data_IF_796758540992
#
_entry.id   IF_796758540992
#
_cell.length_a   1.000
_cell.length_b   1.000
_cell.length_c   1.000
_cell.angle_alpha   90.00
_cell.angle_beta   90.00
_cell.angle_gamma   90.00
#
_symmetry.space_group_name_H-M   'P 1'
#
loop_
_entity.id
_entity.type
_entity.pdbx_description
1 polymer ?
#
# COMPACT_ATOMS: atom_id res chain seq x y z
N UNK A 1 44.15 -12.06 -48.13
CA UNK A 1 44.01 -12.45 -46.38
C UNK A 1 43.46 -11.53 -45.54
N UNK A 2 42.11 -11.32 -45.17
CA UNK A 2 41.54 -10.40 -44.43
C UNK A 2 40.47 -11.27 -43.35
N UNK A 3 40.49 -12.36 -43.27
CA UNK A 3 39.47 -12.60 -41.82
C UNK A 3 38.94 -11.54 -41.22
N UNK A 4 38.40 -11.25 -40.64
CA UNK A 4 36.76 -12.21 -40.12
C UNK A 4 35.82 -11.65 -39.31
N UNK A 5 34.80 -12.29 -38.88
CA UNK A 5 33.33 -11.50 -39.25
C UNK A 5 33.14 -11.36 -37.82
N UNK A 6 31.82 -10.53 -37.69
CA UNK A 6 31.43 -10.08 -36.47
C UNK A 6 29.75 -9.82 -36.65
N UNK A 7 29.00 -10.74 -36.88
CA UNK A 7 27.56 -10.56 -36.74
C UNK A 7 27.35 -10.24 -34.40
N UNK A 8 27.53 -9.41 -34.52
CA UNK A 8 27.61 -9.04 -32.67
C UNK A 8 25.63 -8.71 -32.57
N UNK A 9 24.75 -10.08 -32.65
CA UNK A 9 23.87 -9.99 -31.74
C UNK A 9 23.84 -9.77 -30.48
N UNK A 10 23.97 -8.19 -30.70
CA UNK A 10 23.32 -7.67 -29.57
C UNK A 10 21.87 -7.96 -29.25
N UNK A 11 21.51 -8.84 -28.80
CA UNK A 11 20.45 -9.05 -28.10
C UNK A 11 20.83 -9.10 -26.63
N UNK A 12 21.04 -7.62 -26.36
CA UNK A 12 21.03 -7.31 -24.90
C UNK A 12 19.47 -7.60 -24.85
N UNK A 13 19.64 -8.71 -23.76
CA UNK A 13 18.47 -9.27 -23.12
C UNK A 13 18.25 -8.00 -22.69
N UNK A 14 17.65 -7.06 -22.79
CA UNK A 14 16.41 -5.76 -21.94
C UNK A 14 15.94 -6.75 -21.00
N UNK A 15 16.57 -7.29 -19.62
CA UNK A 15 15.65 -7.33 -18.49
C UNK A 15 14.73 -6.18 -18.15
N UNK A 16 13.70 -6.07 -18.84
CA UNK A 16 12.20 -5.59 -19.30
C UNK A 16 12.15 -6.06 -17.53
N UNK A 17 12.76 -5.04 -16.14
CA UNK A 17 12.48 -5.03 -14.83
C UNK A 17 10.61 -5.00 -15.05
N UNK A 18 10.39 -5.85 -14.63
CA UNK A 18 8.48 -5.76 -14.89
C UNK A 18 8.05 -4.36 -13.75
N UNK A 19 7.34 -3.85 -14.69
CA UNK A 19 6.78 -2.53 -13.89
C UNK A 19 6.14 -3.14 -12.59
N UNK A 20 6.34 -2.89 -11.41
CA UNK A 20 5.18 -3.20 -10.38
C UNK A 20 4.30 -2.93 -11.03
N UNK A 21 3.08 -3.68 -10.64
CA UNK A 21 2.06 -4.02 -11.30
C UNK A 21 0.83 -3.57 -9.95
N UNK A 22 -0.35 -2.66 -9.60
CA UNK A 22 -1.20 -2.74 -8.85
C UNK A 22 -2.30 -4.12 -8.69
N UNK A 23 -1.79 -4.36 -7.18
CA UNK A 23 -2.77 -5.21 -7.20
C UNK A 23 -3.63 -5.62 -5.89
N UNK A 24 -4.92 -6.04 -6.22
CA UNK A 24 -6.19 -5.14 -5.08
C UNK A 24 -6.25 -6.16 -3.97
N UNK A 25 -6.24 -5.31 -2.25
CA UNK A 25 -5.99 -6.14 -1.55
C UNK A 25 -6.93 -6.43 -0.88
N UNK A 26 -8.03 -7.68 -1.34
CA UNK A 26 -9.31 -7.87 -0.51
C UNK A 26 -9.20 -8.48 0.91
N UNK A 27 -8.18 -8.40 1.45
CA UNK A 27 -8.10 -8.80 2.42
C UNK A 27 -8.83 -7.59 3.63
N UNK A 28 -8.27 -6.44 3.07
CA UNK A 28 -8.80 -5.07 4.10
C UNK A 28 -10.07 -4.42 3.51
N UNK A 29 -10.50 -5.05 2.47
CA UNK A 29 -12.34 -4.92 1.91
C UNK A 29 -12.74 -5.73 2.86
N UNK A 30 -12.65 -7.11 2.74
CA UNK A 30 -13.15 -7.63 3.99
C UNK A 30 -13.17 -7.34 5.63
N UNK A 31 -12.32 -6.85 5.68
CA UNK A 31 -11.77 -6.32 7.07
C UNK A 31 -12.90 -5.27 7.30
N UNK A 32 -12.44 -4.36 6.29
CA UNK A 32 -13.63 -3.31 6.00
C UNK A 32 -14.83 -3.69 6.32
N UNK A 33 -15.62 -4.68 5.62
CA UNK A 33 -16.88 -5.01 6.16
C UNK A 33 -17.33 -5.83 7.20
N UNK A 34 -16.25 -6.64 7.79
CA UNK A 34 -16.04 -6.82 8.71
C UNK A 34 -15.90 -6.41 10.33
N UNK A 35 -15.25 -5.11 10.28
CA UNK A 35 -15.75 -4.07 10.93
C UNK A 35 -17.01 -3.12 11.11
N UNK A 36 -17.55 -3.04 9.62
CA UNK A 36 -18.94 -2.51 9.61
C UNK A 36 -19.96 -2.96 10.59
N UNK A 37 -19.50 -4.62 10.36
CA UNK A 37 -20.55 -5.42 11.24
C UNK A 37 -20.38 -5.51 12.63
N UNK A 38 -18.95 -5.28 13.02
CA UNK A 38 -18.47 -5.13 14.59
C UNK A 38 -18.95 -4.12 15.51
N UNK A 39 -19.76 -3.19 14.36
CA UNK A 39 -20.63 -1.43 15.49
C UNK A 39 -21.78 -2.02 16.26
N UNK A 40 -21.89 -3.72 16.39
CA UNK A 40 -23.21 -4.12 17.30
C UNK A 40 -22.08 -4.30 18.38
N UNK A 41 -20.96 -4.57 18.50
CA UNK A 41 -20.64 -4.62 20.05
C UNK A 41 -18.77 -4.06 19.77
N UNK A 42 -18.72 -3.06 21.23
CA UNK A 42 -17.46 -1.91 21.25
C UNK A 42 -16.40 -2.81 21.53
N UNK A 43 -16.03 -4.01 21.82
CA UNK A 43 -15.41 -4.97 22.42
C UNK A 43 -14.39 -5.39 21.01
N UNK A 44 -15.95 -6.08 20.01
CA UNK A 44 -15.57 -6.27 18.88
C UNK A 44 -15.21 -5.91 17.80
N UNK A 45 -15.49 -4.77 17.93
CA UNK A 45 -14.86 -3.53 17.12
C UNK A 45 -13.21 -2.74 17.62
N UNK A 46 -12.85 -3.14 18.61
CA UNK A 46 -12.04 -2.55 19.06
C UNK A 46 -10.92 -3.48 18.70
N UNK A 47 -11.16 -5.03 18.85
CA UNK A 47 -10.61 -6.21 18.45
C UNK A 47 -10.21 -5.53 17.09
N UNK A 48 -10.92 -5.94 15.99
CA UNK A 48 -11.40 -5.73 14.43
C UNK A 48 -10.56 -4.41 14.27
N UNK A 49 -10.41 -3.47 15.26
CA UNK A 49 -9.46 -2.05 14.82
C UNK A 49 -8.22 -2.34 15.23
N UNK A 50 -7.76 -2.94 16.50
CA UNK A 50 -6.01 -3.61 16.23
C UNK A 50 -5.90 -4.24 15.33
N UNK A 51 -6.56 -4.95 14.70
CA UNK A 51 -5.85 -5.81 13.68
C UNK A 51 -6.01 -5.14 12.08
N UNK A 52 -6.73 -4.52 12.03
CA UNK A 52 -6.81 -3.45 11.05
C UNK A 52 -5.61 -2.79 10.89
N UNK A 53 -5.41 -2.09 12.15
CA UNK A 53 -4.09 -1.33 12.07
C UNK A 53 -2.98 -1.75 12.05
N UNK A 54 -2.86 -3.15 12.32
CA UNK A 54 -1.97 -3.84 12.24
C UNK A 54 -1.61 -4.41 10.29
N UNK A 55 -2.79 -4.81 9.98
CA UNK A 55 -2.76 -5.04 8.33
C UNK A 55 -2.80 -4.08 7.82
N UNK A 56 -2.85 -2.74 7.74
CA UNK A 56 -2.86 -1.48 7.48
C UNK A 56 -1.35 -1.27 7.28
N UNK A 57 -0.75 -1.24 8.81
CA UNK A 57 1.01 -1.32 8.73
C UNK A 57 1.76 -2.07 7.29
N UNK A 58 1.50 -3.40 7.64
CA UNK A 58 2.24 -3.78 6.88
C UNK A 58 1.94 -3.87 5.14
N UNK A 59 0.91 -3.48 5.39
CA UNK A 59 0.33 -2.97 3.39
C UNK A 59 0.96 -1.65 3.41
N UNK A 60 0.83 -1.09 3.73
CA UNK A 60 1.40 0.38 4.15
C UNK A 60 2.75 0.18 3.38
N UNK A 61 3.58 -1.05 4.57
CA UNK A 61 5.06 -1.29 4.12
C UNK A 61 5.07 -1.37 2.89
N UNK A 62 4.26 -2.53 2.43
CA UNK A 62 4.30 -3.62 0.86
C UNK A 62 4.61 -2.23 0.05
N UNK A 63 3.56 -1.10 -0.10
CA UNK A 63 3.33 0.19 -1.12
C UNK A 63 4.56 1.04 -0.79
N UNK A 64 5.16 0.81 -0.07
CA UNK A 64 6.44 1.60 0.21
C UNK A 64 6.01 3.39 0.67
N UNK A 65 4.48 3.41 1.28
CA UNK A 65 3.47 4.35 1.62
C UNK A 65 4.56 5.99 1.97
N UNK A 66 4.57 6.76 1.51
CA UNK A 66 5.22 7.73 1.72
C UNK A 66 7.01 7.81 1.95
N UNK A 67 7.16 6.86 1.59
CA UNK A 67 8.83 6.85 1.64
C UNK A 67 9.61 7.90 0.10
N UNK A 68 8.36 8.05 -0.58
CA UNK A 68 9.02 9.02 -1.48
C UNK A 68 8.83 10.55 -1.60
N UNK A 69 8.21 10.77 0.17
CA UNK A 69 8.07 12.23 0.48
C UNK A 69 9.04 12.78 1.82
N UNK A 70 9.42 14.09 1.84
CA UNK A 70 10.33 14.25 2.79
C UNK A 70 9.06 14.62 3.66
N UNK A 71 8.26 14.56 4.13
CA UNK A 71 7.57 15.25 5.28
C UNK A 71 6.04 15.12 5.13
N UNK A 72 5.80 14.31 5.89
CA UNK A 72 4.06 13.96 6.39
C UNK A 72 2.93 15.08 6.18
N UNK A 73 1.87 14.95 5.30
CA UNK A 73 0.76 16.13 5.43
C UNK A 73 -0.08 15.14 6.24
N UNK A 74 -0.11 15.39 7.68
CA UNK A 74 -1.25 14.65 8.93
C UNK A 74 -2.81 15.32 8.62
N UNK A 75 -2.75 16.62 7.71
CA UNK A 75 -4.08 17.25 7.38
C UNK A 75 -4.39 17.07 5.89
N UNK A 76 -3.64 16.66 5.16
CA UNK A 76 -3.63 17.24 3.78
C UNK A 76 -3.70 15.86 2.91
N UNK A 77 -2.49 15.84 2.36
CA UNK A 77 -2.10 14.96 1.28
C UNK A 77 -1.99 13.03 2.11
N UNK A 78 -2.99 12.20 1.96
CA UNK A 78 -2.96 11.31 2.59
C UNK A 78 -1.68 10.32 1.88
N UNK A 79 -1.30 10.18 0.32
CA UNK A 79 -0.63 9.40 0.20
C UNK A 79 0.99 9.68 0.67
N UNK A 80 1.32 10.83 1.22
CA UNK A 80 2.49 10.93 1.94
C UNK A 80 2.83 10.50 3.14
N UNK A 81 1.61 10.07 3.85
CA UNK A 81 1.40 9.75 5.47
C UNK A 81 1.98 8.34 5.08
N UNK A 82 3.48 7.58 6.64
CA UNK A 82 3.88 6.72 6.99
C UNK A 82 3.19 5.89 7.12
N UNK A 83 3.59 4.39 7.35
CA UNK A 83 2.50 2.85 7.32
C UNK A 83 2.70 3.56 8.87
N UNK A 84 3.32 3.90 9.79
CA UNK A 84 3.03 3.90 11.09
C UNK A 84 2.09 5.18 11.15
N UNK A 85 1.85 6.05 10.73
CA UNK A 85 0.62 6.95 10.92
C UNK A 85 -0.70 6.65 10.95
N UNK A 86 -0.55 5.80 9.18
CA UNK A 86 -1.54 5.00 8.62
C UNK A 86 -2.34 3.78 9.66
N UNK A 87 -1.37 3.27 10.54
CA UNK A 87 -1.47 2.12 11.50
C UNK A 87 -2.38 2.92 12.99
N UNK A 88 -1.78 4.35 12.77
CA UNK A 88 -2.38 4.57 14.24
C UNK A 88 -3.80 5.64 14.05
N UNK A 89 -4.06 6.10 12.61
CA UNK A 89 -4.94 6.29 12.68
C UNK A 89 -5.78 5.42 12.41
N UNK A 90 -6.43 4.34 11.71
CA UNK A 90 -7.23 3.26 11.71
C UNK A 90 -6.98 2.99 13.26
N UNK A 91 -6.10 2.62 14.33
CA UNK A 91 -6.08 2.61 15.46
C UNK A 91 -7.35 3.47 16.53
N UNK A 92 -7.32 5.20 15.85
CA UNK A 92 -8.12 5.71 16.49
C UNK A 92 -9.03 6.31 16.37
N UNK A 93 -9.43 5.70 15.18
CA UNK A 93 -10.57 5.76 14.28
C UNK A 93 -11.16 4.52 13.10
N UNK A 94 -11.27 3.50 13.59
CA UNK A 94 -10.96 2.21 12.74
C UNK A 94 -11.49 2.64 11.57
N UNK A 95 -12.98 2.41 11.62
CA UNK A 95 -13.90 2.46 10.19
C UNK A 95 -13.28 3.57 8.90
N UNK A 96 -13.38 4.85 9.68
CA UNK A 96 -12.91 5.69 9.15
C UNK A 96 -11.55 5.98 8.33
N UNK A 97 -10.68 5.66 8.71
CA UNK A 97 -9.38 5.80 8.39
C UNK A 97 -9.15 4.14 7.31
N UNK A 98 -9.85 3.22 7.92
CA UNK A 98 -9.61 1.82 7.17
C UNK A 98 -10.11 2.09 5.69
N UNK A 99 -11.61 3.16 6.17
CA UNK A 99 -12.26 2.70 4.69
C UNK A 99 -11.15 3.71 3.20
N UNK A 100 -11.13 5.38 4.49
CA UNK A 100 -10.02 6.15 3.60
C UNK A 100 -8.57 5.18 2.99
N UNK A 101 -7.93 4.28 3.88
CA UNK A 101 -7.12 3.96 3.25
C UNK A 101 -7.13 2.95 2.12
N UNK A 102 -8.23 2.13 2.19
CA UNK A 102 -8.76 1.46 1.06
C UNK A 102 -8.85 1.90 -0.08
N UNK A 103 -9.23 3.17 -0.08
CA UNK A 103 -9.76 3.86 -1.55
C UNK A 103 -8.43 4.51 -1.67
N UNK A 104 -7.75 4.84 -1.38
CA UNK A 104 -6.75 5.71 -1.60
C UNK A 104 -5.47 4.70 -2.35
N UNK A 105 -5.79 3.60 -1.41
CA UNK A 105 -4.84 2.63 -1.93
C UNK A 105 -3.79 2.68 -3.18
N UNK A 106 -4.73 2.66 -3.95
CA UNK A 106 -4.04 3.09 -5.71
C UNK A 106 -3.08 3.88 -5.93
N UNK A 107 -4.05 5.42 -5.09
CA UNK A 107 -3.26 6.22 -5.27
C UNK A 107 -1.92 6.44 -4.73
N UNK A 108 -1.45 5.51 -3.55
CA UNK A 108 -0.62 5.46 -2.69
C UNK A 108 0.50 4.67 -3.16
N UNK A 109 -0.08 3.37 -3.92
CA UNK A 109 1.05 2.62 -4.75
C UNK A 109 1.02 3.55 -5.65
N UNK A 110 0.63 4.49 -6.57
CA UNK A 110 1.11 4.90 -7.89
C UNK A 110 1.84 6.39 -7.30
N UNK A 111 2.16 6.52 -6.29
CA UNK A 111 2.68 7.76 -5.72
C UNK A 111 4.08 7.02 -5.17
N UNK A 112 4.16 6.09 -4.74
CA UNK A 112 5.29 5.68 -3.90
C UNK A 112 6.09 4.93 -4.90
N UNK A 113 5.87 4.30 -6.24
CA UNK A 113 6.68 2.87 -6.74
C UNK A 113 7.04 3.58 -7.99
#
# INVERSE_FOLDING_TARGET
MKTEPVAVSAVIGVSTAKQPVYQENILLILLLLAGLFSLVDLKMLAIAGVFSALLVYYDAQALHAGEKFEMESILGNVVTWRPLTWALAVLIIPLIFLAIYVFSRKEIFEANI
#
